data_IF_484243963955
#
_entry.id   IF_484243963955
#
_cell.length_a   1.000
_cell.length_b   1.000
_cell.length_c   1.000
_cell.angle_alpha   90.00
_cell.angle_beta   90.00
_cell.angle_gamma   90.00
#
_symmetry.space_group_name_H-M   'P 1'
#
loop_
_entity.id
_entity.type
_entity.pdbx_description
1 polymer ?
#
# COMPACT_ATOMS: atom_id res chain seq x y z
N UNK A 1 10.68 13.52 7.88
CA UNK A 1 9.85 13.34 7.00
C UNK A 1 11.11 12.80 5.74
N UNK A 2 10.65 11.85 5.81
CA UNK A 2 11.79 11.16 4.36
C UNK A 2 11.24 11.22 3.47
N UNK A 3 12.06 11.27 1.74
CA UNK A 3 11.67 11.79 0.89
C UNK A 3 11.20 10.74 -0.03
N UNK A 4 11.27 9.26 0.62
CA UNK A 4 10.83 8.34 -0.06
C UNK A 4 8.90 8.28 0.11
N UNK A 5 8.44 9.26 1.70
CA UNK A 5 6.81 9.01 1.76
C UNK A 5 6.33 10.16 0.94
N UNK A 6 7.05 11.28 0.36
CA UNK A 6 6.55 12.34 -0.01
C UNK A 6 6.45 11.21 -2.08
N UNK A 7 7.33 10.61 -2.34
CA UNK A 7 7.47 9.73 -3.73
C UNK A 7 5.90 8.40 -3.28
N UNK A 8 6.09 8.19 -2.92
CA UNK A 8 4.27 7.26 -2.60
C UNK A 8 3.78 7.83 -2.32
N UNK A 9 3.40 9.00 -1.77
CA UNK A 9 1.97 10.25 -1.98
C UNK A 9 1.76 10.18 -3.58
N UNK A 10 2.80 11.03 -3.86
CA UNK A 10 2.95 10.93 -5.51
C UNK A 10 2.69 9.96 -6.31
N UNK A 11 2.66 8.66 -6.23
CA UNK A 11 2.14 7.93 -6.97
C UNK A 11 0.54 7.17 -6.42
N UNK A 12 0.05 7.51 -5.63
CA UNK A 12 -1.20 7.86 -5.05
C UNK A 12 -2.06 8.43 -5.72
N UNK A 13 -1.59 8.78 -6.79
CA UNK A 13 -2.64 10.03 -8.03
C UNK A 13 -3.75 10.06 -8.37
N UNK A 14 -4.70 9.15 -6.97
CA UNK A 14 -5.89 8.66 -7.40
C UNK A 14 -6.52 7.37 -8.45
N UNK A 15 -5.83 7.30 -9.07
CA UNK A 15 -6.18 6.01 -10.00
C UNK A 15 -6.22 4.87 -9.24
N UNK A 16 -4.72 4.37 -8.86
CA UNK A 16 -5.02 2.75 -8.02
C UNK A 16 -5.57 2.62 -7.34
N UNK A 17 -6.66 1.78 -7.02
CA UNK A 17 -7.55 1.40 -6.07
C UNK A 17 -6.56 0.83 -5.13
N UNK A 18 -6.74 0.60 -3.85
CA UNK A 18 -6.00 -0.06 -2.62
C UNK A 18 -5.74 -1.12 -2.78
N UNK A 19 -6.44 -2.30 -3.26
CA UNK A 19 -6.34 -3.31 -4.40
C UNK A 19 -5.54 -3.95 -5.60
N UNK A 20 -5.15 -2.56 -6.47
CA UNK A 20 -4.45 -2.77 -7.39
C UNK A 20 -2.92 -2.20 -6.80
N UNK A 21 -2.86 -0.79 -5.69
CA UNK A 21 -1.51 -0.98 -5.24
C UNK A 21 -1.03 -1.86 -4.24
N UNK A 22 -1.94 -2.85 -3.68
CA UNK A 22 -1.41 -3.99 -2.54
C UNK A 22 -1.16 -5.08 -3.77
N UNK A 23 -1.63 -5.34 -5.03
CA UNK A 23 -1.07 -6.25 -5.89
C UNK A 23 0.06 -5.98 -6.58
N UNK A 24 0.31 -4.52 -6.79
CA UNK A 24 1.71 -4.73 -7.52
C UNK A 24 2.90 -4.82 -6.34
N UNK A 25 2.30 -3.99 -5.32
CA UNK A 25 3.38 -4.23 -4.07
C UNK A 25 3.95 -5.90 -3.75
N UNK A 26 2.27 -6.59 -3.95
CA UNK A 26 2.78 -8.03 -3.56
C UNK A 26 3.22 -8.49 -4.99
N UNK A 27 3.44 -8.25 -6.06
CA UNK A 27 4.31 -8.71 -7.15
C UNK A 27 5.53 -8.44 -7.62
N UNK A 28 5.98 -6.85 -6.74
CA UNK A 28 7.27 -6.28 -6.71
C UNK A 28 8.22 -6.68 -5.46
N UNK A 29 7.28 -7.04 -4.46
CA UNK A 29 8.65 -7.72 -3.28
C UNK A 29 8.48 -9.40 -3.26
N UNK A 30 7.24 -9.78 -3.78
CA UNK A 30 6.90 -11.08 -3.96
C UNK A 30 7.92 -11.55 -4.97
N UNK A 31 8.41 -13.31 -4.88
CA UNK A 31 8.98 -14.16 -5.78
C UNK A 31 10.36 -14.67 -5.05
N UNK A 32 10.26 -14.80 -3.44
CA UNK A 32 11.36 -15.40 -2.27
C UNK A 32 10.38 -16.60 -2.28
N UNK A 33 10.35 -17.80 -2.17
CA UNK A 33 10.30 -18.68 -1.90
C UNK A 33 9.48 -18.84 0.25
N UNK A 34 10.33 -17.80 0.75
CA UNK A 34 9.75 -17.73 2.03
C UNK A 34 8.49 -16.25 2.07
N UNK A 35 8.43 -15.96 0.65
CA UNK A 35 7.31 -14.66 1.02
C UNK A 35 5.84 -15.11 1.08
N UNK A 36 5.59 -14.66 2.12
CA UNK A 36 4.15 -15.06 2.42
C UNK A 36 3.43 -13.99 1.79
N UNK A 37 2.62 -14.28 0.59
CA UNK A 37 2.04 -12.87 -0.44
C UNK A 37 0.60 -12.35 0.86
N UNK A 38 -0.54 -13.50 1.41
CA UNK A 38 -1.73 -13.23 2.25
C UNK A 38 -1.14 -12.79 3.09
N UNK A 39 -0.10 -13.08 4.50
CA UNK A 39 0.11 -12.66 5.51
C UNK A 39 0.78 -11.05 4.90
N UNK A 40 1.78 -10.75 3.83
CA UNK A 40 2.11 -9.68 3.33
C UNK A 40 0.46 -8.33 3.02
N UNK A 41 -0.60 -8.87 2.40
CA UNK A 41 -1.57 -8.15 1.80
C UNK A 41 -2.44 -8.03 3.39
N UNK A 42 -2.58 -9.23 4.23
CA UNK A 42 -3.14 -8.40 5.62
C UNK A 42 -2.60 -7.53 6.29
N UNK A 43 -1.29 -7.24 6.68
CA UNK A 43 -0.75 -6.31 6.89
C UNK A 43 -0.53 -4.84 6.48
N UNK A 44 -0.75 -5.32 5.26
CA UNK A 44 -0.20 -3.60 4.14
C UNK A 44 -1.98 -3.16 4.01
N UNK A 45 -2.66 -3.96 4.38
CA UNK A 45 -4.41 -3.50 4.38
C UNK A 45 -4.53 -2.66 5.83
N UNK A 46 -4.05 -3.26 7.10
CA UNK A 46 -4.57 -2.69 8.41
C UNK A 46 -3.70 -1.53 8.49
N UNK A 47 -2.28 -1.38 7.67
CA UNK A 47 -1.11 -0.06 7.64
C UNK A 47 -2.01 0.81 6.94
N UNK A 48 -2.70 0.44 5.95
CA UNK A 48 -3.59 1.46 4.89
C UNK A 48 -4.49 2.00 5.84
N UNK A 49 -5.39 0.96 6.58
CA UNK A 49 -6.42 1.37 7.47
C UNK A 49 -6.11 2.20 8.29
N UNK A 50 -4.83 2.21 8.53
CA UNK A 50 -4.68 3.30 9.56
C UNK A 50 -4.30 4.53 9.51
N UNK A 51 -3.43 4.45 7.85
CA UNK A 51 -3.36 6.17 7.14
C UNK A 51 -4.33 6.65 6.90
N UNK A 52 -5.55 5.91 6.70
CA UNK A 52 -7.04 6.56 6.29
C UNK A 52 -7.45 6.98 7.80
N UNK A 53 -7.35 6.48 9.20
CA UNK A 53 -7.52 7.09 10.25
C UNK A 53 -6.86 8.25 10.67
N UNK A 54 -5.22 7.77 9.96
CA UNK A 54 -4.75 9.13 10.60
C UNK A 54 -4.57 10.57 9.89
N UNK A 55 -5.52 10.35 8.72
CA UNK A 55 -6.06 11.34 7.60
C UNK A 55 -4.89 11.75 6.49
N UNK A 56 -3.72 10.79 6.33
CA UNK A 56 -2.66 10.67 5.38
C UNK A 56 -3.40 10.30 4.17
N UNK A 57 -4.34 9.53 3.88
CA UNK A 57 -5.66 9.05 3.00
C UNK A 57 -6.63 9.31 2.77
N UNK A 58 -7.32 9.32 1.83
CA UNK A 58 -8.67 9.61 1.89
C UNK A 58 -9.67 8.47 1.46
N UNK A 59 -10.60 8.24 2.00
CA UNK A 59 -10.99 7.00 1.43
C UNK A 59 -12.37 7.21 0.02
N UNK A 60 -11.81 6.56 -0.65
CA UNK A 60 -12.49 6.66 -1.99
C UNK A 60 -13.67 5.82 -1.66
N UNK A 61 -15.25 6.94 -2.35
CA UNK A 61 -16.38 6.66 -2.37
C UNK A 61 -17.51 5.64 -3.25
#
# INVERSE_FOLDING_TARGET
MSTELAGFVSACDGELSVRQLVGALAALLGGDDDFDDDAFRAGLLSDVGNLVRDGFLLPTA
#
